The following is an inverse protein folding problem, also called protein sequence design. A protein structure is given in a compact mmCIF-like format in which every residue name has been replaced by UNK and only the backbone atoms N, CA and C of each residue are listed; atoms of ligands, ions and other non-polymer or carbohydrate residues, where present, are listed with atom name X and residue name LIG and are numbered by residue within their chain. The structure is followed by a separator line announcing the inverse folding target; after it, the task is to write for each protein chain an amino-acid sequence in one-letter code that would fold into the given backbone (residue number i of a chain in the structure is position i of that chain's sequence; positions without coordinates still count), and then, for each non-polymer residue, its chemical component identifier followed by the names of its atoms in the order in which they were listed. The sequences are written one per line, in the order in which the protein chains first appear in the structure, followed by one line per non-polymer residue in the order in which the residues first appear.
data_IF_011889090721
#
_entry.id   IF_011889090721
#
_cell.length_a   1.000
_cell.length_b   1.000
_cell.length_c   1.000
_cell.angle_alpha   90.00
_cell.angle_beta   90.00
_cell.angle_gamma   90.00
#
_symmetry.space_group_name_H-M   'P 1'
#
loop_
_entity.id
_entity.type
_entity.pdbx_description
1 polymer ?
#
# COMPACT_ATOMS: atom_id res chain seq x y z
N UNK A 1 -25.19 15.51 7.25
CA UNK A 1 -23.84 15.22 7.34
C UNK A 1 -22.91 15.26 6.46
N UNK A 2 -22.80 14.13 5.87
CA UNK A 2 -22.34 13.53 4.89
C UNK A 2 -22.02 14.59 3.73
N UNK A 3 -22.86 15.45 3.15
CA UNK A 3 -22.66 16.09 2.13
C UNK A 3 -22.09 17.90 2.96
N UNK A 4 -21.76 18.18 3.69
CA UNK A 4 -20.64 18.95 4.09
C UNK A 4 -19.40 18.56 4.85
N UNK A 5 -19.18 17.41 4.83
CA UNK A 5 -17.69 16.73 5.28
C UNK A 5 -16.76 16.16 4.34
N UNK A 6 -15.61 16.43 4.34
CA UNK A 6 -14.19 16.21 4.04
C UNK A 6 -13.42 15.41 5.29
N UNK A 7 -13.34 13.92 4.93
CA UNK A 7 -12.77 13.06 5.72
C UNK A 7 -11.06 13.50 5.19
N UNK A 8 -10.28 13.31 6.48
CA UNK A 8 -8.73 12.64 5.86
C UNK A 8 -8.20 11.59 7.03
N UNK A 9 -8.28 10.62 6.32
CA UNK A 9 -8.35 9.29 6.73
C UNK A 9 -6.82 9.07 7.00
N UNK A 10 -6.04 8.65 8.39
CA UNK A 10 -5.19 7.92 8.58
C UNK A 10 -5.33 7.58 10.33
N UNK A 11 -4.28 6.92 10.63
CA UNK A 11 -4.03 6.97 11.92
C UNK A 11 -1.90 6.95 12.56
N UNK A 12 -2.09 7.96 12.04
CA UNK A 12 -2.56 9.08 12.31
C UNK A 12 -2.55 9.65 11.10
N UNK A 13 -3.29 11.07 11.14
CA UNK A 13 -3.79 11.79 9.95
C UNK A 13 -2.61 12.18 9.20
N UNK A 14 -1.98 12.30 7.93
CA UNK A 14 -0.51 12.52 7.48
C UNK A 14 -0.77 14.13 7.74
N UNK A 15 0.45 14.95 8.24
CA UNK A 15 0.29 16.34 8.33
C UNK A 15 -0.16 17.19 7.16
N UNK A 16 0.63 17.19 6.37
CA UNK A 16 0.73 17.49 5.01
C UNK A 16 -0.70 17.86 4.13
N UNK A 17 -1.46 16.22 4.18
CA UNK A 17 -2.13 16.33 3.97
C UNK A 17 -3.78 17.24 4.95
N UNK A 18 -3.61 17.62 6.31
CA UNK A 18 -4.50 17.82 6.71
C UNK A 18 -4.43 19.52 6.84
N UNK A 19 -2.93 20.08 6.40
CA UNK A 19 -3.11 21.79 6.40
C UNK A 19 -3.23 21.92 4.60
N UNK A 20 -2.87 21.11 3.94
CA UNK A 20 -3.46 21.74 2.40
C UNK A 20 -4.95 21.54 2.01
N UNK A 21 -5.77 20.27 3.22
CA UNK A 21 -7.10 20.55 2.96
C UNK A 21 -7.71 21.71 3.39
N UNK A 22 -7.01 22.29 4.98
CA UNK A 22 -7.66 23.46 5.24
C UNK A 22 -7.14 24.41 4.76
N UNK A 23 -6.16 24.76 4.02
CA UNK A 23 -5.92 25.65 3.22
C UNK A 23 -6.52 25.94 1.92
N UNK A 24 -7.17 24.56 1.53
CA UNK A 24 -7.88 24.52 0.50
C UNK A 24 -9.51 24.89 0.73
N UNK A 25 -10.06 24.37 2.09
CA UNK A 25 -11.05 25.06 2.42
C UNK A 25 -11.35 26.61 2.68
N UNK A 26 -10.04 27.05 3.10
CA UNK A 26 -10.17 28.48 3.53
C UNK A 26 -9.74 29.40 2.36
N UNK A 27 -9.61 28.68 1.58
CA UNK A 27 -9.01 29.47 -0.01
C UNK A 27 -10.32 29.52 -0.81
N UNK A 28 -11.56 28.77 -0.72
CA UNK A 28 -12.72 28.17 -1.44
C UNK A 28 -11.99 27.60 -2.59
N UNK A 29 -11.02 27.21 -2.37
CA UNK A 29 -10.15 25.85 -3.28
C UNK A 29 -11.04 24.60 -3.52
N UNK A 30 -11.96 24.46 -5.04
CA UNK A 30 -12.70 22.81 -4.83
C UNK A 30 -12.02 21.75 -4.58
N UNK A 31 -12.40 20.83 -3.88
CA UNK A 31 -11.43 19.84 -3.17
C UNK A 31 -12.46 18.75 -4.15
N UNK A 32 -11.80 17.64 -5.17
CA UNK A 32 -12.33 16.88 -5.82
C UNK A 32 -12.60 15.58 -4.56
N UNK A 33 -13.25 14.88 -4.25
CA UNK A 33 -13.92 13.79 -2.84
C UNK A 33 -14.33 12.37 -3.62
N UNK A 34 -13.51 11.67 -2.76
CA UNK A 34 -13.66 10.20 -3.36
C UNK A 34 -14.95 9.64 -2.68
N UNK A 35 -15.03 8.32 -2.40
CA UNK A 35 -16.46 7.87 -2.06
C UNK A 35 -16.20 7.65 -0.60
N UNK A 36 -15.18 7.95 -0.12
CA UNK A 36 -15.15 8.01 1.32
C UNK A 36 -15.30 9.38 1.87
N UNK A 37 -15.24 10.65 0.97
CA UNK A 37 -15.25 11.90 1.08
C UNK A 37 -13.97 12.18 1.30
N UNK A 38 -12.77 11.50 1.00
CA UNK A 38 -10.99 12.30 1.17
C UNK A 38 -10.99 12.92 -0.25
N UNK A 39 -9.73 14.25 -0.17
CA UNK A 39 -9.57 14.55 -0.94
C UNK A 39 -8.70 13.52 -2.41
N UNK A 40 -9.49 13.51 -3.34
CA UNK A 40 -8.73 12.60 -4.27
C UNK A 40 -7.44 12.63 -4.58
N UNK A 41 -6.80 13.83 -4.87
CA UNK A 41 -5.09 14.47 -4.64
C UNK A 41 -4.32 13.61 -3.96
N UNK A 42 -4.60 13.12 -2.72
CA UNK A 42 -3.94 12.35 -1.78
C UNK A 42 -4.37 10.21 -1.79
N UNK A 43 -5.69 10.65 -2.47
CA UNK A 43 -6.65 8.80 -1.91
C UNK A 43 -6.83 8.24 -2.92
N UNK A 44 -6.63 9.04 -4.21
CA UNK A 44 -6.91 8.07 -5.67
C UNK A 44 -6.34 6.85 -6.13
N UNK A 45 -4.52 7.09 -5.36
CA UNK A 45 -3.81 5.73 -6.04
C UNK A 45 -3.86 4.57 -4.46
N UNK A 46 -3.74 3.61 -4.78
CA UNK A 46 -3.45 3.12 -3.56
C UNK A 46 -1.92 2.59 -3.48
N UNK A 47 -1.70 3.03 -2.31
CA UNK A 47 -0.30 3.33 -0.80
C UNK A 47 0.97 2.44 -1.68
N UNK A 48 0.27 0.89 -2.33
CA UNK A 48 1.48 0.44 -3.17
C UNK A 48 2.18 1.18 -4.41
N UNK A 49 1.06 2.17 -4.74
CA UNK A 49 1.91 3.66 -5.66
C UNK A 49 3.31 4.17 -5.04
N UNK A 50 4.69 4.06 -5.73
CA UNK A 50 5.84 4.33 -5.21
C UNK A 50 6.31 3.93 -3.91
N UNK A 51 5.59 2.29 -4.28
CA UNK A 51 6.41 1.90 -2.76
C UNK A 51 7.54 1.22 -3.42
N UNK A 52 8.63 1.12 -3.36
CA UNK A 52 10.52 0.78 -3.22
C UNK A 52 10.37 -0.90 -3.67
N UNK A 53 9.45 -1.47 -3.01
CA UNK A 53 9.37 -2.77 -2.89
C UNK A 53 8.46 -3.38 -4.31
N UNK A 54 8.05 -2.29 -5.05
CA UNK A 54 7.24 -2.66 -6.11
C UNK A 54 7.49 -4.39 -6.85
N UNK A 55 8.55 -3.81 -7.70
CA UNK A 55 9.22 -4.71 -8.33
C UNK A 55 9.18 -6.60 -7.79
N UNK A 56 9.75 -6.39 -6.57
CA UNK A 56 9.62 -7.80 -5.52
C UNK A 56 8.00 -7.89 -5.66
N UNK A 57 6.93 -7.30 -5.10
CA UNK A 57 5.88 -7.43 -5.80
C UNK A 57 5.08 -7.86 -7.20
N UNK A 58 5.88 -7.39 -7.98
CA UNK A 58 5.59 -7.60 -9.83
C UNK A 58 5.90 -8.88 -9.80
N UNK A 59 7.42 -9.72 -9.42
CA UNK A 59 7.89 -10.95 -9.62
C UNK A 59 7.44 -11.91 -8.74
N UNK A 60 7.16 -11.83 -7.54
CA UNK A 60 6.33 -12.56 -6.29
C UNK A 60 7.31 -12.90 -5.50
N UNK A 61 8.99 -12.34 -5.74
CA UNK A 61 9.62 -12.42 -4.63
C UNK A 61 9.34 -11.73 -3.31
N UNK A 62 9.08 -12.46 -2.28
CA UNK A 62 8.68 -11.98 -1.47
C UNK A 62 9.63 -12.28 0.02
N UNK A 63 9.49 -11.41 0.86
CA UNK A 63 10.23 -11.38 2.64
C UNK A 63 9.84 -12.97 3.05
N UNK A 64 11.19 -13.28 3.63
CA UNK A 64 10.53 -14.52 4.52
C UNK A 64 10.67 -14.35 5.90
N UNK A 65 11.74 -13.09 6.22
CA UNK A 65 11.54 -12.52 7.76
C UNK A 65 11.12 -10.92 7.81
N UNK A 66 10.78 -10.48 8.78
CA UNK A 66 10.58 -9.31 9.60
C UNK A 66 11.85 -8.57 9.87
N UNK A 67 11.76 -7.59 8.77
CA UNK A 67 13.29 -6.37 8.71
C UNK A 67 14.01 -6.59 7.48
N UNK A 68 14.12 -7.34 6.83
CA UNK A 68 14.86 -7.80 5.48
C UNK A 68 14.87 -6.61 4.97
N UNK A 69 15.72 -6.47 3.97
CA UNK A 69 15.37 -4.96 3.19
C UNK A 69 14.66 -5.38 1.90
N UNK A 70 15.27 -6.60 1.40
CA UNK A 70 14.91 -7.20 0.17
C UNK A 70 13.37 -7.85 0.59
N UNK A 71 13.06 -8.13 -0.78
CA UNK A 71 11.67 -9.12 -0.82
C UNK A 71 10.03 -8.08 -0.60
N UNK A 72 9.49 -8.69 -1.20
CA UNK A 72 7.92 -7.93 -0.88
C UNK A 72 7.29 -8.53 0.21
N UNK A 73 5.85 -8.15 0.86
CA UNK A 73 5.70 -7.90 2.66
C UNK A 73 4.08 -9.10 2.01
N UNK A 74 3.98 -8.58 1.00
CA UNK A 74 2.73 -8.86 0.53
C UNK A 74 1.64 -10.68 0.74
N UNK A 75 2.91 -11.30 0.19
CA UNK A 75 2.36 -12.89 0.30
C UNK A 75 2.16 -13.32 1.28
N UNK A 76 3.42 -13.33 2.35
CA UNK A 76 3.42 -13.56 3.60
C UNK A 76 3.13 -12.58 4.83
N UNK A 77 3.16 -11.99 4.71
CA UNK A 77 3.38 -10.57 6.01
C UNK A 77 2.34 -9.84 6.18
N UNK A 78 1.06 -9.91 4.99
CA UNK A 78 -0.01 -9.23 5.54
C UNK A 78 -0.24 -7.86 4.54
N UNK A 79 0.56 -7.43 3.91
CA UNK A 79 0.45 -5.86 3.49
C UNK A 79 -0.49 -5.39 3.02
N UNK A 80 -0.92 -4.47 3.55
CA UNK A 80 -2.70 -4.22 2.93
C UNK A 80 -2.33 -2.52 1.24
N UNK A 81 -0.91 -2.75 1.06
CA UNK A 81 -0.80 -1.06 0.16
C UNK A 81 -1.50 -1.43 -0.64
N UNK A 82 -1.78 -2.59 -1.36
CA UNK A 82 -2.15 -3.09 -2.76
C UNK A 82 -3.81 -2.64 -2.68
N UNK A 83 -4.32 -2.82 -1.08
CA UNK A 83 -5.97 -2.69 -1.22
C UNK A 83 -6.06 -0.73 -0.32
N UNK A 84 -5.31 -0.46 -0.03
CA UNK A 84 -5.24 0.66 0.76
C UNK A 84 -5.27 2.47 -0.11
N UNK A 85 -6.17 2.86 -0.32
CA UNK A 85 -6.06 4.30 -1.02
C UNK A 85 -5.05 4.96 -0.05
N UNK A 86 -4.40 5.72 -0.40
CA UNK A 86 -3.52 7.04 0.32
C UNK A 86 -2.31 7.45 -0.33
N UNK A 87 -1.18 8.67 0.42
CA UNK A 87 -0.02 8.68 -0.26
C UNK A 87 1.48 8.70 0.47
N UNK A 88 1.04 7.60 1.27
CA UNK A 88 2.27 7.88 2.40
C UNK A 88 3.71 7.06 1.86
N UNK A 89 3.53 6.25 0.51
CA UNK A 89 5.27 6.06 -0.12
C UNK A 89 5.37 7.29 -1.17
N UNK A 90 4.04 8.12 -1.68
CA UNK A 90 4.64 9.42 -2.63
C UNK A 90 4.75 10.95 -2.06
N UNK A 91 4.36 11.22 -0.56
CA UNK A 91 4.77 12.37 0.32
C UNK A 91 5.64 11.93 0.92
N UNK A 92 5.93 10.52 1.37
CA UNK A 92 6.85 10.25 2.84
C UNK A 92 6.12 10.31 4.60
N UNK A 93 6.62 10.33 5.41
CA UNK A 93 6.54 10.49 6.58
C UNK A 93 7.78 11.19 6.67
N UNK A 94 7.88 12.88 7.36
CA UNK A 94 8.70 13.57 7.67
C UNK A 94 9.55 13.90 6.63
N UNK A 95 8.91 13.85 5.34
CA UNK A 95 10.26 13.72 4.15
C UNK A 95 10.94 12.42 4.01
N UNK A 96 11.07 11.87 4.98
CA UNK A 96 12.22 10.32 5.08
C UNK A 96 11.36 8.87 4.41
N UNK A 97 10.53 8.45 4.90
CA UNK A 97 10.26 7.34 5.78
C UNK A 97 9.14 7.12 5.12
N UNK A 98 8.48 5.64 5.30
CA UNK A 98 7.15 5.37 5.08
C UNK A 98 7.59 3.50 6.29
N UNK A 99 6.08 2.98 6.76
CA UNK A 99 6.29 2.04 6.78
C UNK A 99 6.55 0.81 5.92
N UNK A 100 6.38 0.70 4.97
CA UNK A 100 6.87 -0.25 3.79
C UNK A 100 8.60 -0.35 3.47
N UNK A 101 8.41 1.22 3.66
CA UNK A 101 10.22 1.30 3.58
C UNK A 101 11.51 1.15 4.62
N UNK A 102 10.66 1.06 6.05
CA UNK A 102 11.25 0.76 7.45
C UNK A 102 11.17 -0.92 7.33
N UNK A 103 10.47 -1.76 6.57
CA UNK A 103 10.49 -3.00 6.38
C UNK A 103 9.27 -3.31 7.37
N UNK A 104 8.11 -2.53 7.57
CA UNK A 104 6.69 -3.24 8.35
C UNK A 104 5.92 -3.24 6.93
N UNK A 105 4.97 -4.37 6.96
CA UNK A 105 3.76 -4.12 6.03
C UNK A 105 2.60 -2.49 6.07
N UNK A 106 2.13 -2.15 5.21
CA UNK A 106 1.33 -1.57 5.33
C UNK A 106 0.08 -2.06 6.00
N UNK A 107 -0.81 -1.47 7.00
CA UNK A 107 -1.84 -2.11 7.90
C UNK A 107 -2.87 -1.56 7.00
N UNK A 108 -3.00 -0.83 6.09
CA UNK A 108 -4.42 0.25 5.69
C UNK A 108 -5.37 0.95 6.53
N UNK A 109 -4.63 1.67 7.15
CA UNK A 109 -5.30 2.87 8.27
C UNK A 109 -5.72 4.05 8.00
N UNK A 110 -6.03 3.70 6.59
CA UNK A 110 -6.62 5.19 5.40
C UNK A 110 -8.15 4.47 5.02
N UNK A 111 -8.33 2.84 5.25
CA UNK A 111 -9.49 1.91 4.86
C UNK A 111 -10.58 2.30 6.39
N UNK A 112 -11.77 2.33 5.65
CA UNK A 112 -12.98 2.19 7.33
C UNK A 112 -13.05 0.72 7.33
N UNK A 113 -12.47 -0.04 6.94
CA UNK A 113 -12.26 -1.70 7.67
C UNK A 113 -11.23 -1.79 8.82
N UNK A 114 -10.35 -1.06 8.47
CA UNK A 114 -9.07 -0.73 9.30
C UNK A 114 -9.84 -0.44 11.12
N UNK A 115 -8.60 -1.61 12.37
CA UNK A 115 -8.48 -2.01 12.30
C UNK A 115 -8.86 -3.73 11.72
N UNK A 116 -7.44 -4.58 10.94
CA UNK A 116 -8.34 -5.94 10.82
C UNK A 116 -7.50 -6.46 11.50
N UNK A 117 -8.16 -8.30 11.91
CA UNK A 117 -7.82 -9.30 12.50
C UNK A 117 -6.40 -9.95 11.88
N UNK A 118 -5.08 -9.81 12.48
CA UNK A 118 -3.95 -11.02 11.39
C UNK A 118 -3.71 -10.21 10.33
N UNK A 119 -2.77 -8.73 10.88
CA UNK A 119 -2.17 -8.48 9.94
C UNK A 119 -1.04 -8.10 9.59
N UNK A 120 -0.11 -9.08 10.12
CA UNK A 120 0.87 -9.29 9.75
C UNK A 120 1.03 -10.60 9.01
N UNK A 121 -0.23 -11.50 8.41
CA UNK A 121 -0.03 -12.65 7.60
C UNK A 121 -1.13 -12.52 6.57
N UNK A 122 -0.71 -12.80 5.57
CA UNK A 122 -1.88 -13.05 4.37
C UNK A 122 -2.32 -14.28 4.22
N UNK A 123 -3.91 -14.14 4.16
CA UNK A 123 -4.28 -15.59 4.11
C UNK A 123 -4.52 -15.95 2.17
N UNK A 124 -3.91 -17.14 2.32
CA UNK A 124 -3.77 -17.90 0.35
C UNK A 124 -4.56 -19.11 0.73
N UNK A 125 -5.59 -19.13 -1.05
CA UNK A 125 -5.94 -20.65 -0.95
C UNK A 125 -4.77 -21.02 -2.26
N UNK A 126 -4.28 -22.22 -1.62
CA UNK A 126 -3.25 -22.87 -2.71
C UNK A 126 -1.80 -22.44 -3.20
N UNK A 127 -1.65 -21.48 -2.53
CA UNK A 127 -0.57 -20.78 -1.99
C UNK A 127 -0.52 -18.87 -3.07
N UNK A 128 -1.84 -18.98 -3.54
CA UNK A 128 -2.44 -17.65 -4.00
C UNK A 128 -3.17 -16.95 -3.12
N UNK A 129 -2.79 -15.54 -2.92
CA UNK A 129 -3.71 -14.57 -1.79
C UNK A 129 -5.19 -14.59 -2.17
N UNK A 130 -6.02 -15.00 -1.52
CA UNK A 130 -7.27 -14.96 -1.14
C UNK A 130 -8.17 -13.92 -1.78
N UNK A 131 -7.69 -12.53 -1.42
CA UNK A 131 -8.09 -11.24 -1.73
C UNK A 131 -6.92 -11.16 -3.25
N UNK A 132 -7.21 -10.28 -3.90
CA UNK A 132 -6.86 -9.88 -5.28
C UNK A 132 -6.24 -8.44 -4.92
N UNK A 133 -5.56 -7.71 -5.63
CA UNK A 133 -5.06 -6.12 -5.56
C UNK A 133 -6.24 -5.52 -6.71
N UNK A 134 -6.67 -4.27 -6.02
CA UNK A 134 -7.73 -3.58 -6.66
C UNK A 134 -7.79 -3.81 -8.17
N UNK A 135 -8.68 -4.11 -8.66
CA UNK A 135 -9.11 -3.83 -10.04
C UNK A 135 -8.21 -5.23 -11.04
N UNK A 136 -7.90 -5.91 -10.32
CA UNK A 136 -6.69 -7.35 -10.88
C UNK A 136 -8.19 -8.30 -11.01
N UNK A 137 -8.41 -8.58 -12.60
CA UNK A 137 -9.15 -10.00 -12.45
C UNK A 137 -8.33 -11.26 -12.00
N UNK A 138 -8.97 -12.13 -11.59
CA UNK A 138 -8.40 -13.33 -11.11
C UNK A 138 -8.02 -14.24 -11.79
N UNK A 139 -8.50 -14.62 -13.08
CA UNK A 139 -7.68 -15.62 -14.27
C UNK A 139 -6.14 -14.68 -14.62
N UNK A 140 -6.44 -13.49 -15.12
CA UNK A 140 -5.35 -12.72 -15.32
C UNK A 140 -4.23 -12.55 -14.22
N UNK A 141 -4.48 -12.25 -13.38
CA UNK A 141 -3.87 -12.39 -12.23
C UNK A 141 -2.58 -13.87 -12.24
N UNK A 142 -3.53 -15.12 -12.11
CA UNK A 142 -2.66 -16.74 -12.27
C UNK A 142 -1.85 -16.35 -13.51
N UNK A 143 -2.29 -15.99 -14.48
CA UNK A 143 -1.65 -16.39 -15.56
C UNK A 143 -0.40 -15.58 -15.49
N UNK A 144 -0.54 -13.98 -15.27
CA UNK A 144 0.69 -12.88 -14.83
C UNK A 144 1.99 -13.60 -13.67
N UNK A 145 1.07 -13.90 -12.66
CA UNK A 145 1.70 -14.83 -11.48
C UNK A 145 2.69 -16.31 -12.22
N UNK A 146 2.05 -16.91 -13.13
CA UNK A 146 2.74 -18.14 -13.29
C UNK A 146 3.95 -17.58 -14.18
N UNK A 147 3.87 -16.70 -15.45
CA UNK A 147 4.43 -16.21 -15.94
C UNK A 147 5.76 -15.29 -15.48
N UNK A 148 5.36 -14.41 -13.90
CA UNK A 148 6.63 -13.96 -13.40
C UNK A 148 7.35 -14.71 -12.51
N UNK A 149 6.62 -15.78 -11.99
CA UNK A 149 7.45 -17.10 -10.97
C UNK A 149 8.43 -17.78 -12.15
N UNK A 150 8.21 -17.76 -13.17
CA UNK A 150 9.10 -18.52 -14.19
C UNK A 150 10.25 -17.88 -14.50
N UNK A 151 10.28 -16.81 -14.39
CA UNK A 151 11.77 -15.69 -14.16
C UNK A 151 12.63 -16.00 -12.75
N UNK A 152 13.75 -16.30 -13.41
CA UNK A 152 14.92 -16.07 -12.05
C UNK A 152 15.36 -14.63 -12.08
N UNK A 153 15.45 -13.57 -11.08
CA UNK A 153 16.05 -12.58 -11.12
C UNK A 153 16.76 -12.27 -10.22
N UNK A 154 18.57 -12.62 -10.43
CA UNK A 154 18.92 -12.98 -9.38
C UNK A 154 19.38 -11.80 -8.37
N UNK A 155 19.12 -10.30 -8.91
CA UNK A 155 19.37 -9.25 -8.20
C UNK A 155 18.00 -8.83 -6.94
N UNK A 156 17.30 -10.02 -7.34
CA UNK A 156 15.82 -9.75 -6.75
C UNK A 156 15.52 -10.89 -5.41
N UNK A 157 16.57 -11.92 -6.17
CA UNK A 157 16.85 -12.85 -4.89
C UNK A 157 17.72 -13.53 -4.19
N UNK A 158 19.04 -12.52 -4.22
CA UNK A 158 19.92 -12.81 -3.49
C UNK A 158 19.76 -11.48 -2.43
N UNK A 159 20.21 -11.81 -0.98
CA UNK A 159 20.46 -10.31 -0.10
C UNK A 159 21.23 -9.64 -0.13
N UNK A 160 20.76 -8.29 -0.49
CA UNK A 160 21.37 -6.78 -0.30
C UNK A 160 22.68 -6.82 -0.03
N UNK A 161 22.89 -7.07 1.34
CA UNK A 161 24.00 -7.16 2.24
C UNK A 161 24.20 -8.49 2.58
N UNK A 162 25.83 -8.72 2.66
CA UNK A 162 26.45 -9.89 3.38
C UNK A 162 26.49 -9.84 4.56
N UNK A 163 25.93 -10.78 5.42
CA UNK A 163 26.40 -10.58 7.18
C UNK A 163 27.32 -10.51 7.78
#
# INVERSE_FOLDING_TARGET
IKDKTVSISGCPIHPEVLVNTLYAIKKDIRLELDKYLRPKEYFAYTIHNGCTRNEYFEYKVDNHKFGELEGCMFYDHGCQAPYTQGSCNKILWNEINSKTRAGLPCMGCTEPGFPRENLFSTKKNMGIPENLPVGVGKRVYLTLAGITKAFTIERLEKKLLND
#
